data_IF_334612162180
#
_entry.id   IF_334612162180
#
_cell.length_a   1.000
_cell.length_b   1.000
_cell.length_c   1.000
_cell.angle_alpha   90.00
_cell.angle_beta   90.00
_cell.angle_gamma   90.00
#
_symmetry.space_group_name_H-M   'P 1'
#
loop_
_entity.id
_entity.type
_entity.pdbx_description
1 polymer ?
#
# COMPACT_ATOMS: atom_id res chain seq x y z
N UNK A 1 31.43 2.66 -18.58
CA UNK A 1 30.25 2.07 -18.64
C UNK A 1 29.14 2.30 -17.39
N UNK A 2 28.51 3.51 -17.95
CA UNK A 2 27.18 3.68 -16.96
C UNK A 2 26.08 3.31 -17.80
N UNK A 3 25.45 2.59 -17.08
CA UNK A 3 23.69 1.98 -17.40
C UNK A 3 23.19 1.57 -15.67
N UNK A 4 22.78 2.67 -14.71
CA UNK A 4 22.25 2.50 -13.47
C UNK A 4 20.75 1.81 -14.51
N UNK A 5 20.46 0.41 -13.36
CA UNK A 5 19.57 -0.18 -13.48
C UNK A 5 18.37 0.56 -12.49
N UNK A 6 18.21 2.15 -13.13
CA UNK A 6 17.03 3.06 -11.85
C UNK A 6 16.00 1.83 -11.43
N UNK A 7 16.35 1.83 -10.31
CA UNK A 7 14.99 1.37 -9.55
C UNK A 7 13.62 2.43 -9.73
N UNK A 8 12.86 2.38 -10.15
CA UNK A 8 11.77 3.07 -10.84
C UNK A 8 11.01 3.80 -9.40
N UNK A 9 11.14 4.57 -8.98
CA UNK A 9 10.76 5.29 -7.61
C UNK A 9 9.33 5.91 -8.47
N UNK A 10 8.23 5.16 -7.79
CA UNK A 10 6.62 5.60 -8.29
C UNK A 10 6.83 6.84 -7.54
N UNK A 11 6.77 8.35 -7.90
CA UNK A 11 6.32 9.49 -7.20
C UNK A 11 4.88 9.29 -7.11
N UNK A 12 4.51 10.15 -5.94
CA UNK A 12 3.04 9.94 -4.93
C UNK A 12 2.04 10.31 -5.83
N UNK A 13 2.10 11.05 -7.64
CA UNK A 13 0.74 11.22 -7.71
C UNK A 13 0.85 10.40 -8.94
N UNK A 14 2.14 9.16 -9.37
CA UNK A 14 1.47 7.89 -9.93
C UNK A 14 1.19 6.98 -9.04
N UNK A 15 1.35 6.81 -7.83
CA UNK A 15 0.33 6.01 -6.80
C UNK A 15 -1.04 6.32 -6.97
N UNK A 16 -1.15 7.57 -6.77
CA UNK A 16 -2.76 8.26 -6.51
C UNK A 16 -3.52 7.52 -8.02
N UNK A 17 -3.00 7.94 -9.29
CA UNK A 17 -3.61 7.40 -10.63
C UNK A 17 -3.57 5.74 -10.24
N UNK A 18 -2.91 5.02 -10.11
CA UNK A 18 -2.68 3.45 -9.67
C UNK A 18 -3.96 3.23 -9.13
N UNK A 19 -3.85 4.25 -8.04
CA UNK A 19 -5.15 3.30 -6.95
C UNK A 19 -6.53 4.41 -7.39
N UNK A 20 -6.77 5.18 -7.89
CA UNK A 20 -8.01 5.46 -8.91
C UNK A 20 -8.43 4.32 -9.67
N UNK A 21 -7.17 3.79 -10.74
CA UNK A 21 -7.86 2.73 -11.37
C UNK A 21 -7.97 1.22 -10.75
N UNK A 22 -7.17 1.06 -10.16
CA UNK A 22 -7.41 -0.12 -9.45
C UNK A 22 -8.83 -0.03 -8.58
N UNK A 23 -9.24 0.99 -8.45
CA UNK A 23 -11.00 1.21 -7.61
C UNK A 23 -11.87 1.67 -8.76
N UNK A 24 -11.42 1.73 -10.10
CA UNK A 24 -12.75 2.46 -10.89
C UNK A 24 -12.91 3.75 -10.67
N UNK A 25 -12.29 4.95 -10.01
CA UNK A 25 -12.53 6.43 -9.44
C UNK A 25 -12.51 6.87 -10.67
N UNK A 26 -13.24 7.59 -11.60
CA UNK A 26 -12.85 8.58 -12.33
C UNK A 26 -12.09 9.61 -11.81
N UNK A 27 -10.86 10.73 -12.43
CA UNK A 27 -10.60 11.95 -12.02
C UNK A 27 -11.90 12.47 -12.34
N UNK A 28 -13.06 12.88 -12.57
CA UNK A 28 -14.04 13.62 -12.26
C UNK A 28 -14.32 13.48 -10.97
N UNK A 29 -15.08 12.43 -10.66
CA UNK A 29 -15.27 12.19 -9.52
C UNK A 29 -14.49 12.22 -8.41
N UNK A 30 -13.28 12.06 -8.98
CA UNK A 30 -12.20 12.48 -7.30
C UNK A 30 -12.07 13.62 -7.63
N UNK A 31 -11.87 14.81 -7.87
CA UNK A 31 -11.97 15.83 -8.32
C UNK A 31 -13.13 16.91 -7.52
N UNK A 32 -14.15 16.06 -7.70
CA UNK A 32 -16.07 16.33 -6.96
C UNK A 32 -15.21 16.16 -5.16
N UNK A 33 -15.29 15.01 -5.08
CA UNK A 33 -15.23 14.26 -3.81
C UNK A 33 -13.79 14.85 -3.27
N UNK A 34 -12.68 15.38 -3.58
CA UNK A 34 -11.53 16.18 -2.67
C UNK A 34 -12.10 17.07 -2.94
N UNK A 35 -12.71 18.02 -3.48
CA UNK A 35 -12.52 19.36 -3.87
C UNK A 35 -11.83 19.79 -4.62
N UNK A 36 -10.86 19.19 -5.28
CA UNK A 36 -9.36 19.38 -5.68
C UNK A 36 -9.65 19.64 -6.96
N UNK A 37 -9.74 20.92 -8.08
CA UNK A 37 -9.34 21.26 -9.78
C UNK A 37 -9.20 19.96 -10.04
N UNK A 38 -10.03 19.73 -11.37
CA UNK A 38 -9.39 18.50 -12.32
C UNK A 38 -8.33 19.01 -12.83
N UNK A 39 -8.17 20.52 -13.26
CA UNK A 39 -6.41 20.79 -13.78
C UNK A 39 -5.72 20.65 -12.94
N UNK A 40 -5.89 20.56 -11.49
CA UNK A 40 -4.60 20.80 -10.71
C UNK A 40 -4.21 19.15 -10.71
N UNK A 41 -5.23 18.01 -11.16
CA UNK A 41 -5.35 16.90 -10.24
C UNK A 41 -4.54 16.16 -12.05
N UNK A 42 -4.65 16.34 -13.35
CA UNK A 42 -4.19 16.85 -14.71
C UNK A 42 -2.47 16.78 -14.32
N UNK A 43 -2.27 18.25 -13.78
CA UNK A 43 -0.96 18.89 -13.57
C UNK A 43 -0.18 18.05 -13.15
N UNK A 44 -0.59 17.09 -12.01
CA UNK A 44 0.21 16.13 -11.33
C UNK A 44 0.73 14.97 -12.20
N UNK A 45 0.11 14.43 -13.24
CA UNK A 45 0.37 13.63 -14.30
C UNK A 45 1.38 14.16 -15.12
N UNK A 46 1.04 15.27 -15.53
CA UNK A 46 1.51 15.60 -16.60
C UNK A 46 3.22 16.91 -16.26
N UNK A 47 2.97 17.52 -15.59
CA UNK A 47 4.32 18.12 -15.16
C UNK A 47 4.77 17.17 -14.00
N UNK A 48 4.70 15.81 -13.37
CA UNK A 48 5.34 14.86 -12.41
C UNK A 48 5.35 15.83 -10.79
N UNK A 49 4.39 16.22 -10.98
CA UNK A 49 4.41 17.18 -9.42
C UNK A 49 3.65 16.47 -8.39
N UNK A 50 3.89 16.77 -6.67
CA UNK A 50 3.27 16.00 -6.17
C UNK A 50 2.18 16.55 -5.03
N UNK A 51 1.02 16.54 -4.95
CA UNK A 51 0.12 17.41 -4.00
C UNK A 51 0.65 17.73 -2.54
N UNK A 52 0.11 18.92 -1.99
CA UNK A 52 0.74 19.27 -0.99
C UNK A 52 -0.11 18.64 0.39
N UNK A 53 0.59 18.58 1.28
CA UNK A 53 0.39 17.84 2.87
C UNK A 53 -1.00 17.91 3.12
N UNK A 54 -1.69 19.29 2.76
CA UNK A 54 -3.41 19.77 3.06
C UNK A 54 -4.41 18.59 2.02
N UNK A 55 -3.11 18.08 0.71
CA UNK A 55 -4.54 17.81 -0.37
C UNK A 55 -4.61 16.17 -0.02
N UNK A 56 -3.09 15.21 0.19
CA UNK A 56 -2.67 14.26 0.93
C UNK A 56 -3.97 13.72 2.18
N UNK A 57 -3.89 14.23 2.89
CA UNK A 57 -5.20 14.35 3.98
C UNK A 57 -6.30 13.53 2.98
N UNK A 58 -7.11 14.37 2.01
CA UNK A 58 -8.29 14.26 1.68
C UNK A 58 -8.23 13.13 0.77
N UNK A 59 -6.69 13.13 0.16
CA UNK A 59 -6.87 11.97 -0.93
C UNK A 59 -6.73 10.63 -0.15
N UNK A 60 -6.13 10.55 1.22
CA UNK A 60 -6.32 9.47 1.68
C UNK A 60 -7.73 8.73 1.91
N UNK A 61 -8.62 10.11 2.23
CA UNK A 61 -10.16 10.07 2.97
C UNK A 61 -10.76 9.34 1.74
N UNK A 62 -10.45 9.91 0.51
CA UNK A 62 -11.28 9.62 -0.77
C UNK A 62 -11.15 8.01 -1.10
N UNK A 63 -9.41 8.00 -0.54
CA UNK A 63 -9.14 6.24 -1.52
C UNK A 63 -8.88 5.52 -0.28
N UNK A 64 -9.62 5.55 0.41
CA UNK A 64 -9.35 4.98 2.07
C UNK A 64 -7.70 4.55 1.78
N UNK A 65 -7.21 5.05 1.98
CA UNK A 65 -5.73 4.53 2.18
C UNK A 65 -5.05 5.49 3.50
N UNK A 66 -4.11 5.24 3.95
CA UNK A 66 -3.59 6.08 5.44
C UNK A 66 -2.29 6.73 4.16
N UNK A 67 -1.89 7.59 5.16
CA UNK A 67 -1.08 8.55 4.52
C UNK A 67 0.43 7.78 4.39
N UNK A 68 0.87 6.70 5.28
CA UNK A 68 1.79 5.96 5.66
C UNK A 68 1.91 5.45 4.10
N UNK A 69 0.34 4.60 3.77
CA UNK A 69 0.54 3.65 2.59
C UNK A 69 0.56 4.15 1.00
N UNK A 70 0.12 5.66 1.18
CA UNK A 70 0.14 6.21 0.19
C UNK A 70 1.79 6.99 -0.28
N UNK A 71 2.12 7.08 0.74
CA UNK A 71 3.99 7.79 0.96
C UNK A 71 4.65 6.93 0.83
N UNK A 72 4.96 5.62 1.09
CA UNK A 72 5.39 4.77 1.32
C UNK A 72 5.82 4.48 -0.07
N UNK A 73 7.72 3.98 -0.23
CA UNK A 73 8.27 4.12 -1.19
C UNK A 73 8.46 2.38 -1.90
N UNK A 74 7.52 1.35 -1.11
CA UNK A 74 7.42 0.35 -1.00
C UNK A 74 6.34 -0.19 -2.34
N UNK A 75 6.80 -0.78 -3.23
CA UNK A 75 5.78 -1.81 -4.18
C UNK A 75 4.75 -2.45 -3.72
N UNK A 76 3.42 -2.78 -3.70
CA UNK A 76 2.02 -3.26 -4.18
C UNK A 76 2.41 -4.65 -3.47
N UNK A 77 3.35 -5.71 -2.72
CA UNK A 77 3.54 -6.80 -2.22
C UNK A 77 2.58 -6.61 -0.93
N UNK A 78 2.45 -5.43 -0.35
CA UNK A 78 1.81 -5.19 1.54
C UNK A 78 0.66 -4.75 0.92
N UNK A 79 -0.10 -4.20 0.08
CA UNK A 79 -1.43 -4.02 0.05
C UNK A 79 -2.28 -4.91 0.22
N UNK A 80 -2.10 -6.19 -0.20
CA UNK A 80 -2.82 -7.22 -0.11
C UNK A 80 -3.10 -7.98 1.50
N UNK A 81 -2.61 -7.23 2.20
CA UNK A 81 -2.61 -7.28 3.73
C UNK A 81 -3.47 -5.96 4.17
N UNK A 82 -4.97 -5.90 3.76
CA UNK A 82 -5.86 -5.00 4.42
C UNK A 82 -6.18 -5.85 6.13
N UNK A 83 -5.28 -6.75 6.82
CA UNK A 83 -5.35 -7.21 7.75
C UNK A 83 -4.62 -7.02 8.81
N UNK A 84 -3.67 -6.02 8.29
CA UNK A 84 -2.76 -5.07 9.27
C UNK A 84 -3.35 -4.48 10.25
N UNK A 85 -5.11 -3.90 9.88
CA UNK A 85 -5.81 -3.09 10.73
C UNK A 85 -6.65 -3.54 11.93
N UNK A 86 -6.77 -5.04 12.32
CA UNK A 86 -7.35 -5.67 12.94
C UNK A 86 -6.24 -5.50 14.38
N UNK A 87 -6.91 -5.34 15.62
CA UNK A 87 -5.89 -5.29 16.26
C UNK A 87 -5.75 -6.95 17.09
N UNK A 88 -4.72 -7.46 16.60
CA UNK A 88 -4.02 -8.70 17.00
C UNK A 88 -4.04 -8.85 18.36
N UNK A 89 -5.10 -9.71 18.79
CA UNK A 89 -5.45 -10.87 19.98
C UNK A 89 -3.63 -11.31 20.35
N UNK A 90 -3.85 -11.40 21.57
CA UNK A 90 -2.39 -11.52 22.65
C UNK A 90 -1.80 -13.05 21.80
N UNK A 91 -2.70 -14.14 21.35
CA UNK A 91 -2.19 -15.53 20.74
C UNK A 91 -1.47 -15.03 19.38
N UNK A 92 -2.15 -14.23 18.61
CA UNK A 92 -1.63 -13.81 17.07
C UNK A 92 -0.39 -12.91 17.34
N UNK A 93 -0.35 -11.98 18.18
CA UNK A 93 0.67 -10.97 18.41
C UNK A 93 2.03 -12.07 18.60
N UNK A 94 2.00 -13.18 19.92
CA UNK A 94 2.60 -13.83 19.97
C UNK A 94 3.38 -15.03 18.62
N UNK A 95 2.25 -15.26 18.17
CA UNK A 95 2.79 -16.29 16.41
C UNK A 95 3.74 -15.05 15.51
N UNK A 96 2.99 -13.96 15.64
CA UNK A 96 3.52 -13.45 14.62
C UNK A 96 4.88 -12.71 15.20
N UNK A 97 5.42 -12.21 16.14
CA UNK A 97 6.50 -11.92 17.04
C UNK A 97 7.59 -13.04 17.14
N UNK A 98 6.73 -14.20 17.39
CA UNK A 98 7.94 -15.26 17.34
C UNK A 98 8.31 -15.79 16.20
N UNK A 99 7.59 -16.34 15.30
CA UNK A 99 7.52 -16.05 13.42
C UNK A 99 8.84 -15.35 12.76
N UNK A 100 8.55 -14.21 13.23
CA UNK A 100 9.48 -12.86 12.49
C UNK A 100 10.96 -13.23 12.85
N UNK A 101 10.84 -13.68 13.91
CA UNK A 101 12.31 -14.17 14.92
C UNK A 101 13.12 -15.24 14.70
N UNK A 102 12.33 -16.09 14.23
CA UNK A 102 12.64 -17.24 13.16
C UNK A 102 13.61 -17.31 12.25
N UNK A 103 15.07 -18.10 12.16
CA UNK A 103 15.88 -18.53 11.09
C UNK A 103 14.74 -19.14 9.50
N UNK A 104 15.31 -19.18 8.66
CA UNK A 104 14.62 -19.47 7.80
C UNK A 104 14.46 -21.13 7.76
N UNK A 105 15.32 -21.94 8.12
CA UNK A 105 14.69 -23.21 8.05
C UNK A 105 13.49 -23.28 9.47
N UNK A 106 13.64 -22.79 10.10
CA UNK A 106 12.71 -22.78 11.31
C UNK A 106 11.28 -22.29 11.11
N UNK A 107 11.17 -21.64 9.92
CA UNK A 107 10.23 -20.66 9.20
C UNK A 107 9.26 -21.80 8.48
N UNK A 108 10.19 -22.60 7.60
CA UNK A 108 9.88 -23.45 6.86
C UNK A 108 9.09 -24.59 7.25
N UNK A 109 9.71 -24.48 8.66
CA UNK A 109 9.07 -25.89 9.82
C UNK A 109 7.69 -25.30 9.93
N UNK A 110 7.81 -24.29 10.59
CA UNK A 110 6.34 -23.79 11.00
C UNK A 110 5.40 -23.65 10.20
N UNK A 111 5.64 -22.94 8.88
CA UNK A 111 4.37 -23.26 7.86
C UNK A 111 4.05 -24.84 7.53
N UNK A 112 5.24 -25.32 7.37
CA UNK A 112 4.47 -26.95 7.28
C UNK A 112 3.62 -27.59 8.43
N UNK A 113 4.13 -27.40 9.50
CA UNK A 113 2.93 -27.64 10.73
C UNK A 113 1.56 -26.89 10.80
N UNK A 114 1.45 -25.60 10.00
CA UNK A 114 0.20 -25.08 9.59
C UNK A 114 -0.24 -25.66 8.78
N UNK A 115 0.33 -25.62 7.78
CA UNK A 115 -0.10 -26.13 6.51
C UNK A 115 -1.00 -27.75 6.91
N UNK A 116 0.05 -28.24 7.62
CA UNK A 116 -1.00 -30.31 8.64
C UNK A 116 -1.71 -29.77 9.64
N UNK A 117 -2.00 -28.70 9.71
CA UNK A 117 -3.26 -28.36 11.31
C UNK A 117 -4.64 -28.10 10.38
N UNK A 118 -4.12 -27.09 9.45
CA UNK A 118 -5.22 -26.92 8.48
C UNK A 118 -5.64 -27.88 7.39
N UNK A 119 -5.18 -28.97 7.44
CA UNK A 119 -5.60 -30.04 6.22
C UNK A 119 -6.28 -31.22 7.23
N UNK A 120 -6.32 -31.18 8.73
CA UNK A 120 -6.86 -32.47 9.03
C UNK A 120 -7.95 -31.46 9.78
N UNK A 121 -8.95 -32.45 8.73
CA UNK A 121 -10.65 -32.31 9.32
C UNK A 121 -11.35 -32.45 10.56
#
# INVERSE_FOLDING_TARGET
MKSNSGENILIISEKIFYLLDQKGITQKDFAVQTGISQSTISDWKRKKTNPSADKILKICEILHVTPYELLSERDEAIINNIDHLVALNDEEAVVLEGFRNLEKRKKERFLGYLAALQSED
#
